data_IF_885603514070
#
_entry.id   IF_885603514070
#
_cell.length_a   1.000
_cell.length_b   1.000
_cell.length_c   1.000
_cell.angle_alpha   90.00
_cell.angle_beta   90.00
_cell.angle_gamma   90.00
#
_symmetry.space_group_name_H-M   'P 1'
#
loop_
_entity.id
_entity.type
_entity.pdbx_description
1 polymer ?
#
# COMPACT_ATOMS: atom_id res chain seq x y z
N UNK A 1 -10.00 -21.03 40.95
CA UNK A 1 -10.50 -20.24 40.51
C UNK A 1 -10.00 -19.91 39.54
N UNK A 2 -11.25 -19.95 38.18
CA UNK A 2 -10.85 -19.52 37.14
C UNK A 2 -11.50 -18.80 36.30
N UNK A 3 -10.44 -17.38 35.76
CA UNK A 3 -11.02 -16.31 35.34
C UNK A 3 -11.20 -16.83 33.59
N UNK A 4 -12.43 -16.47 33.45
CA UNK A 4 -13.01 -16.58 32.34
C UNK A 4 -12.33 -15.27 31.39
N UNK A 5 -11.62 -15.03 30.01
CA UNK A 5 -11.32 -14.07 29.66
C UNK A 5 -12.55 -14.38 28.75
N UNK A 6 -13.57 -12.71 28.69
CA UNK A 6 -14.36 -12.67 27.64
C UNK A 6 -14.19 -11.92 26.64
N UNK A 7 -13.35 -12.31 25.41
CA UNK A 7 -13.77 -11.28 24.01
C UNK A 7 -14.96 -11.08 24.01
N UNK A 8 -15.20 -9.23 24.36
CA UNK A 8 -16.21 -9.00 23.46
C UNK A 8 -15.99 -8.39 21.86
N UNK A 9 -17.17 -8.93 21.52
CA UNK A 9 -17.23 -8.82 20.30
C UNK A 9 -18.04 -6.88 19.80
N UNK A 10 -16.97 -5.97 19.41
CA UNK A 10 -17.21 -4.69 19.17
C UNK A 10 -19.05 -4.59 18.68
N UNK A 11 -19.23 -3.40 19.31
CA UNK A 11 -20.71 -3.00 19.38
C UNK A 11 -20.66 -2.59 17.91
N UNK A 12 -21.99 -1.73 17.48
CA UNK A 12 -22.32 -1.64 16.55
C UNK A 12 -22.34 0.11 17.03
N UNK A 13 -22.39 0.87 18.19
CA UNK A 13 -21.81 1.60 18.19
C UNK A 13 -20.17 2.21 18.37
N UNK A 14 -19.58 1.07 18.78
CA UNK A 14 -18.00 1.35 18.35
C UNK A 14 -17.68 1.44 17.21
N UNK A 15 -18.53 0.90 16.40
CA UNK A 15 -18.00 0.68 14.81
C UNK A 15 -18.73 2.27 13.87
N UNK A 16 -19.70 3.03 14.40
CA UNK A 16 -19.48 4.11 14.27
C UNK A 16 -19.04 5.31 14.90
N UNK A 17 -18.81 5.44 16.27
CA UNK A 17 -17.78 5.82 16.50
C UNK A 17 -16.32 5.87 16.30
N UNK A 18 -15.80 5.04 15.22
CA UNK A 18 -14.83 4.75 14.62
C UNK A 18 -14.65 5.44 12.82
N UNK A 19 -15.77 5.54 12.61
CA UNK A 19 -16.20 6.67 11.52
C UNK A 19 -16.04 7.74 11.66
N UNK A 20 -16.29 8.58 13.06
CA UNK A 20 -16.18 9.80 13.03
C UNK A 20 -14.65 10.10 13.49
N UNK A 21 -13.97 9.42 13.82
CA UNK A 21 -12.51 9.58 14.52
C UNK A 21 -11.80 9.81 13.68
N UNK A 22 -11.88 10.23 11.93
CA UNK A 22 -11.38 10.67 11.25
C UNK A 22 -9.69 9.99 10.98
N UNK A 23 -9.55 8.62 10.10
CA UNK A 23 -8.69 7.67 9.67
C UNK A 23 -8.44 6.56 9.18
N UNK A 24 -7.69 5.97 9.05
CA UNK A 24 -7.85 4.62 8.66
C UNK A 24 -8.55 3.66 9.47
N UNK A 25 -9.45 2.54 9.05
CA UNK A 25 -9.93 1.60 10.30
C UNK A 25 -9.39 0.46 10.07
N UNK A 26 -8.93 -0.22 8.49
CA UNK A 26 -8.24 -1.01 7.82
C UNK A 26 -7.05 -0.82 7.11
N UNK A 27 -6.04 -1.71 7.70
CA UNK A 27 -4.74 -1.38 7.04
C UNK A 27 -4.77 -2.89 6.02
N UNK A 28 -4.27 -3.29 4.67
CA UNK A 28 -3.82 -3.50 3.86
C UNK A 28 -2.15 -3.67 3.85
N UNK A 29 -1.77 -5.25 4.16
CA UNK A 29 0.15 -5.29 4.46
C UNK A 29 -0.19 -6.40 3.30
N UNK A 30 -0.22 -6.79 2.59
CA UNK A 30 -0.26 -7.57 1.48
C UNK A 30 0.21 -6.96 0.08
N UNK A 31 1.14 -7.52 -0.18
CA UNK A 31 2.17 -7.53 -1.09
C UNK A 31 0.85 -6.76 -2.56
N UNK A 32 1.27 -6.14 -4.03
CA UNK A 32 1.11 -6.01 -4.75
C UNK A 32 0.61 -7.97 -5.39
N UNK A 33 -0.07 -7.76 -6.04
CA UNK A 33 -0.52 -9.24 -7.10
C UNK A 33 -0.93 -10.23 -6.32
N UNK A 34 -1.05 -9.77 -4.79
CA UNK A 34 -1.86 -10.87 -3.72
C UNK A 34 -3.40 -11.03 -3.56
N UNK A 35 -4.08 -9.80 -4.45
CA UNK A 35 -5.41 -9.76 -4.49
C UNK A 35 -6.00 -8.39 -4.10
N UNK A 36 -4.77 -7.59 -4.27
CA UNK A 36 -5.61 -6.06 -3.26
C UNK A 36 -6.35 -5.68 -4.40
N UNK A 37 -6.62 -5.45 -5.46
CA UNK A 37 -7.26 -5.14 -6.17
C UNK A 37 -9.06 -5.12 -5.96
N UNK A 38 -9.00 -6.87 -5.47
CA UNK A 38 -10.26 -7.12 -5.47
C UNK A 38 -10.59 -7.08 -3.43
N UNK A 39 -9.66 -7.31 -2.73
CA UNK A 39 -9.86 -6.50 -1.32
C UNK A 39 -10.23 -5.10 -1.36
N UNK A 40 -9.57 -4.27 -1.95
CA UNK A 40 -10.28 -3.01 -2.38
C UNK A 40 -11.52 -2.95 -2.70
N UNK A 41 -12.09 -3.76 -3.27
CA UNK A 41 -13.31 -3.66 -4.00
C UNK A 41 -13.82 -4.27 -3.01
N UNK A 42 -14.14 -5.74 -1.97
CA UNK A 42 -14.97 -6.08 -1.04
C UNK A 42 -14.93 -5.11 0.19
N UNK A 43 -14.13 -4.45 0.64
CA UNK A 43 -13.81 -3.37 1.92
C UNK A 43 -14.97 -2.17 1.52
N UNK A 44 -15.05 -1.77 0.35
CA UNK A 44 -15.86 -0.47 -0.45
C UNK A 44 -17.16 -1.06 -0.11
N UNK A 45 -17.76 -1.88 -0.93
CA UNK A 45 -18.75 -3.12 -0.92
C UNK A 45 -19.44 -3.34 0.37
N UNK A 46 -18.67 -3.48 1.54
CA UNK A 46 -18.50 -3.98 2.81
C UNK A 46 -18.60 -2.40 4.03
N UNK A 47 -18.88 -1.30 3.00
CA UNK A 47 -18.70 -0.20 4.00
C UNK A 47 -17.44 0.37 4.74
N UNK A 48 -16.39 -0.13 4.29
CA UNK A 48 -15.10 0.48 4.85
C UNK A 48 -14.12 0.68 3.48
N UNK A 49 -15.12 1.40 2.20
CA UNK A 49 -15.08 2.56 1.49
C UNK A 49 -14.95 4.00 2.44
N UNK A 50 -14.10 4.69 1.60
CA UNK A 50 -13.17 5.24 0.20
C UNK A 50 -11.66 4.31 0.81
N UNK A 51 -11.66 3.03 -0.53
CA UNK A 51 -10.01 2.39 0.03
C UNK A 51 -8.90 2.69 -0.70
N UNK A 52 -7.78 3.40 -0.29
CA UNK A 52 -7.10 3.72 -0.63
C UNK A 52 -6.21 2.67 -1.50
N UNK A 53 -5.63 2.65 -2.82
CA UNK A 53 -4.92 1.46 -3.27
C UNK A 53 -3.88 2.45 -4.20
N UNK A 54 -3.03 1.72 -5.22
CA UNK A 54 -1.60 2.21 -5.59
C UNK A 54 -2.43 2.84 -6.78
N UNK A 55 -3.71 2.59 -7.57
CA UNK A 55 -4.29 3.05 -8.58
C UNK A 55 -4.43 4.39 -7.93
N UNK A 56 -5.22 4.77 -7.17
CA UNK A 56 -5.11 6.18 -6.66
C UNK A 56 -4.27 7.17 -6.65
N UNK A 57 -3.35 6.89 -6.74
CA UNK A 57 -1.77 7.25 -6.35
C UNK A 57 -1.20 7.48 -8.11
N UNK A 58 -1.96 6.73 -8.97
CA UNK A 58 -1.21 6.51 -10.67
C UNK A 58 -2.49 7.58 -11.08
N UNK A 59 -3.85 7.16 -10.67
CA UNK A 59 -5.11 8.01 -11.53
C UNK A 59 -5.31 9.24 -11.45
N UNK A 60 -5.05 10.00 -10.29
CA UNK A 60 -5.75 11.26 -9.17
C UNK A 60 -5.10 12.23 -10.29
N UNK A 61 -6.01 13.35 -10.66
CA UNK A 61 -5.70 14.42 -11.22
C UNK A 61 -4.51 15.11 -10.17
N UNK A 62 -4.76 15.03 -8.59
CA UNK A 62 -3.57 15.34 -8.05
C UNK A 62 -2.17 14.40 -7.65
N UNK A 63 -1.80 13.46 -9.17
CA UNK A 63 -0.84 12.62 -8.57
C UNK A 63 0.54 13.08 -8.10
N UNK A 64 0.75 14.63 -8.64
CA UNK A 64 2.04 14.88 -8.63
C UNK A 64 2.56 15.18 -7.27
N UNK A 65 1.23 15.66 -6.56
CA UNK A 65 1.62 15.95 -4.69
C UNK A 65 1.25 14.33 -4.19
N UNK A 66 0.67 13.54 -4.57
CA UNK A 66 0.45 12.08 -3.44
C UNK A 66 1.80 11.45 -3.98
N UNK A 67 2.63 11.71 -4.97
CA UNK A 67 3.78 11.09 -5.40
C UNK A 67 4.99 11.65 -4.65
N UNK A 68 4.80 12.99 -4.55
CA UNK A 68 5.95 14.19 -3.76
C UNK A 68 6.14 13.45 -2.28
N UNK A 69 4.94 12.77 -1.72
CA UNK A 69 4.07 12.76 -0.59
C UNK A 69 5.00 11.91 -0.56
N UNK A 70 4.43 10.64 -0.87
CA UNK A 70 5.31 9.32 -0.84
C UNK A 70 6.66 9.41 -1.03
N UNK A 71 7.11 10.02 -1.92
CA UNK A 71 8.45 9.81 -2.26
C UNK A 71 9.64 10.72 -1.18
N UNK A 72 8.31 11.18 0.24
CA UNK A 72 9.34 12.15 1.02
C UNK A 72 9.61 10.61 2.34
N UNK A 73 8.79 9.52 2.22
CA UNK A 73 8.05 8.76 2.85
C UNK A 73 8.99 7.47 2.60
N UNK A 74 9.14 7.52 1.50
CA UNK A 74 10.35 6.43 0.82
C UNK A 74 11.74 6.63 1.59
N UNK A 75 12.31 8.22 1.24
CA UNK A 75 13.44 8.65 1.39
C UNK A 75 13.66 8.48 2.97
N UNK A 76 12.90 9.23 3.73
CA UNK A 76 12.68 8.58 5.39
C UNK A 76 12.51 7.09 5.80
N UNK A 77 12.50 6.21 4.84
CA UNK A 77 11.79 5.02 5.09
C UNK A 77 11.12 4.64 6.22
N UNK A 78 9.96 5.62 6.28
CA UNK A 78 9.01 5.87 7.34
C UNK A 78 8.93 6.33 8.73
N UNK A 79 10.37 6.87 8.81
CA UNK A 79 10.81 7.80 10.17
C UNK A 79 10.50 8.79 9.97
N UNK A 80 10.26 9.36 10.95
CA UNK A 80 9.96 11.24 11.42
C UNK A 80 8.49 11.45 10.22
N UNK A 81 7.92 10.43 10.29
CA UNK A 81 6.22 10.98 9.38
C UNK A 81 5.36 11.20 10.35
N UNK A 82 5.06 12.25 10.98
CA UNK A 82 3.93 12.72 11.57
C UNK A 82 2.79 12.85 10.93
N UNK A 83 2.97 13.14 9.55
CA UNK A 83 1.29 13.37 9.18
C UNK A 83 0.50 12.26 8.43
N UNK A 84 0.88 11.27 8.64
CA UNK A 84 0.20 9.66 8.14
C UNK A 84 -1.64 10.04 8.08
N UNK A 85 -2.04 10.79 8.82
CA UNK A 85 -3.63 11.17 9.05
C UNK A 85 -3.68 12.12 7.16
N UNK A 86 -2.81 12.81 7.17
CA UNK A 86 -2.48 13.79 5.86
C UNK A 86 -2.84 12.83 4.70
N UNK A 87 -1.94 11.85 4.65
CA UNK A 87 -2.07 11.22 3.29
C UNK A 87 -3.19 10.17 3.12
N UNK A 88 -3.70 9.80 4.03
CA UNK A 88 -4.82 9.26 4.05
C UNK A 88 -6.13 10.23 4.38
N UNK A 89 -6.21 11.15 3.75
CA UNK A 89 -7.49 12.25 4.44
C UNK A 89 -8.21 11.70 3.28
N UNK A 90 -9.50 11.81 3.42
CA UNK A 90 -11.02 11.00 3.45
C UNK A 90 -11.15 9.28 2.74
N UNK A 91 -9.88 8.85 3.65
CA UNK A 91 -9.78 7.73 2.80
C UNK A 91 -10.02 6.61 4.49
N UNK A 92 -10.61 5.37 4.14
CA UNK A 92 -11.25 4.70 5.44
C UNK A 92 -10.90 3.44 5.71
N UNK A 93 -9.99 2.75 4.38
CA UNK A 93 -9.06 1.59 4.43
C UNK A 93 -7.99 2.11 3.41
N UNK A 94 -6.46 1.37 3.29
CA UNK A 94 -5.32 1.41 2.46
C UNK A 94 -5.13 -0.04 1.90
N UNK A 95 -4.65 -0.33 0.77
CA UNK A 95 -3.91 -1.41 0.51
C UNK A 95 -3.31 -1.05 -0.87
N UNK A 96 -2.40 -2.01 -0.69
CA UNK A 96 -1.37 -2.19 -2.02
C UNK A 96 -0.34 -1.48 -2.02
N UNK A 97 0.89 -0.99 -2.52
CA UNK A 97 2.04 0.12 -2.31
C UNK A 97 1.25 1.27 -2.44
N UNK A 98 1.99 1.98 -1.71
CA UNK A 98 2.92 2.03 -1.06
C UNK A 98 2.49 1.60 0.26
N UNK A 99 1.60 1.92 0.88
CA UNK A 99 0.33 1.58 2.31
C UNK A 99 1.47 0.66 2.73
N UNK A 100 1.15 -0.90 2.01
CA UNK A 100 1.85 -1.96 2.52
C UNK A 100 2.78 -1.80 3.15
N UNK A 101 4.27 -0.98 2.70
CA UNK A 101 5.70 -1.36 3.31
C UNK A 101 5.44 -0.58 4.58
N UNK A 102 4.58 0.08 4.91
CA UNK A 102 4.48 0.99 6.25
C UNK A 102 3.65 0.19 7.25
N UNK A 103 3.03 -0.52 7.09
CA UNK A 103 2.20 -1.30 8.07
C UNK A 103 2.33 -1.12 9.48
N UNK A 104 3.24 -0.93 9.87
CA UNK A 104 4.09 -0.80 11.36
C UNK A 104 3.59 0.10 12.03
N UNK A 105 4.59 1.18 10.62
CA UNK A 105 3.94 3.02 11.47
C UNK A 105 2.69 3.09 11.11
N UNK A 106 1.49 2.82 10.31
CA UNK A 106 0.04 3.16 10.33
C UNK A 106 -0.54 2.55 11.73
N UNK A 107 -0.17 1.28 12.13
CA UNK A 107 -0.35 0.60 13.30
C UNK A 107 -0.37 1.43 14.38
N UNK A 108 1.00 2.10 14.49
CA UNK A 108 1.46 3.11 15.60
C UNK A 108 0.19 4.42 15.34
N UNK A 109 0.32 4.82 13.76
CA UNK A 109 -0.68 6.14 13.27
C UNK A 109 -2.18 5.86 14.16
N UNK A 110 -2.42 4.83 13.62
CA UNK A 110 -4.11 4.21 13.41
C UNK A 110 -4.19 3.07 14.52
N UNK A 111 -4.32 3.12 15.87
CA UNK A 111 -4.62 2.03 16.61
C UNK A 111 -5.32 1.16 17.17
N UNK A 112 -6.21 1.94 16.45
CA UNK A 112 -7.77 1.09 16.11
C UNK A 112 -8.17 0.32 14.87
N UNK A 113 -7.27 0.70 13.67
CA UNK A 113 -7.18 -0.03 12.57
C UNK A 113 -6.77 -1.43 12.82
N UNK A 114 -7.73 -2.22 11.89
CA UNK A 114 -7.33 -3.82 11.66
C UNK A 114 -6.55 -4.26 10.70
N UNK A 115 -5.65 -5.08 10.83
CA UNK A 115 -5.16 -5.45 9.82
C UNK A 115 -5.05 -6.83 8.66
N UNK A 116 -5.19 -6.55 7.74
CA UNK A 116 -5.57 -7.44 6.72
C UNK A 116 -3.65 -8.00 6.29
N UNK A 117 -3.84 -8.83 5.96
CA UNK A 117 -2.34 -9.74 5.04
C UNK A 117 -2.98 -10.58 4.16
N UNK A 118 -3.27 -10.17 2.96
CA UNK A 118 -3.09 -11.15 1.55
C UNK A 118 -2.26 -11.75 1.16
N UNK A 119 -2.08 -12.92 1.45
CA UNK A 119 -1.07 -14.26 1.03
C UNK A 119 -1.25 -14.54 -0.25
N UNK A 120 -0.24 -15.47 -1.22
CA UNK A 120 -0.03 -15.94 -1.99
C UNK A 120 0.84 -17.21 -2.24
N UNK A 121 0.94 -18.00 -2.83
CA UNK A 121 1.92 -18.97 -3.19
C UNK A 121 2.36 -18.10 -3.71
N UNK A 122 4.29 -17.99 -3.08
CA UNK A 122 5.43 -17.18 -3.39
C UNK A 122 5.84 -17.31 -4.76
N UNK A 123 5.86 -18.26 -5.62
CA UNK A 123 6.09 -18.77 -7.24
C UNK A 123 5.59 -18.18 -7.52
N UNK A 124 3.86 -18.32 -7.64
CA UNK A 124 3.20 -17.47 -8.38
C UNK A 124 2.55 -16.13 -8.31
N UNK A 125 2.82 -15.94 -7.30
CA UNK A 125 3.12 -14.51 -6.99
C UNK A 125 4.67 -13.74 -7.47
N UNK A 126 5.67 -14.38 -7.46
CA UNK A 126 7.14 -13.85 -8.47
C UNK A 126 6.09 -13.62 -10.16
N UNK A 127 5.90 -15.15 -10.43
CA UNK A 127 5.71 -15.02 -11.84
C UNK A 127 4.44 -13.71 -12.01
N UNK A 128 3.36 -13.40 -11.13
CA UNK A 128 2.20 -12.52 -11.25
C UNK A 128 2.65 -11.24 -11.12
N UNK A 129 4.16 -11.01 -10.79
CA UNK A 129 4.87 -9.79 -10.12
C UNK A 129 5.88 -9.33 -11.07
N UNK A 130 6.64 -10.08 -11.76
CA UNK A 130 7.63 -9.91 -12.62
C UNK A 130 6.23 -9.81 -14.10
N UNK A 131 5.52 -10.56 -14.57
CA UNK A 131 4.99 -10.35 -15.70
C UNK A 131 4.04 -9.34 -15.72
N UNK A 132 3.51 -8.05 -14.59
CA UNK A 132 2.46 -6.85 -14.15
C UNK A 132 3.87 -6.02 -13.97
N UNK A 133 4.36 -5.84 -12.63
CA UNK A 133 4.87 -5.05 -11.90
C UNK A 133 6.32 -4.51 -12.99
N UNK A 134 7.32 -5.21 -13.00
CA UNK A 134 8.38 -5.42 -13.86
C UNK A 134 8.26 -4.51 -14.97
N UNK A 135 7.00 -5.23 -15.68
CA UNK A 135 7.18 -4.88 -17.16
C UNK A 135 6.48 -3.54 -16.88
N UNK A 136 5.56 -2.76 -15.89
CA UNK A 136 4.76 -1.46 -15.89
C UNK A 136 5.81 -0.79 -15.77
N UNK A 137 6.79 -0.88 -15.22
CA UNK A 137 8.35 -0.15 -14.14
C UNK A 137 9.35 0.46 -15.49
N UNK A 138 9.09 -1.10 -16.64
CA UNK A 138 10.20 -0.82 -17.65
C UNK A 138 9.88 -0.05 -18.84
N UNK A 139 8.19 -0.38 -18.93
CA UNK A 139 7.27 0.24 -20.04
C UNK A 139 7.62 1.82 -19.73
N UNK A 140 7.23 2.47 -18.32
CA UNK A 140 7.25 3.65 -17.72
C UNK A 140 8.98 4.48 -17.77
N UNK A 141 9.48 3.66 -17.97
CA UNK A 141 10.49 4.17 -17.78
C UNK A 141 11.33 4.37 -18.97
N UNK A 142 11.29 3.64 -20.04
CA UNK A 142 11.58 3.46 -21.31
C UNK A 142 11.22 4.84 -22.28
N UNK A 143 11.93 4.92 -22.93
CA UNK A 143 11.53 5.70 -24.35
C UNK A 143 10.02 5.43 -25.18
N UNK A 144 9.07 6.54 -25.53
CA UNK A 144 9.13 7.90 -25.42
C UNK A 144 8.77 8.57 -23.58
N UNK A 145 7.70 7.31 -22.99
CA UNK A 145 7.54 7.43 -21.71
C UNK A 145 7.95 8.39 -20.92
N UNK A 146 9.67 7.80 -20.34
CA UNK A 146 10.09 8.62 -19.62
C UNK A 146 9.84 10.40 -19.61
N UNK A 147 10.36 10.44 -21.36
CA UNK A 147 10.49 11.95 -21.64
C UNK A 147 9.12 12.96 -21.08
N UNK A 148 8.28 11.61 -21.69
CA UNK A 148 7.10 12.57 -21.55
C UNK A 148 6.17 12.65 -20.50
N UNK A 149 6.84 11.51 -19.68
CA UNK A 149 6.42 11.95 -18.10
C UNK A 149 7.15 12.84 -17.81
N UNK A 150 8.23 13.41 -17.67
CA UNK A 150 9.04 14.34 -17.06
C UNK A 150 8.21 15.70 -17.33
N UNK A 151 7.79 15.95 -18.93
CA UNK A 151 7.28 17.17 -19.23
C UNK A 151 6.21 17.35 -18.65
N UNK A 152 5.10 16.11 -18.49
CA UNK A 152 3.87 16.41 -17.70
C UNK A 152 3.99 16.41 -16.53
N UNK A 153 5.18 16.84 -15.64
CA UNK A 153 5.28 17.02 -14.64
C UNK A 153 5.12 15.04 -13.52
N UNK A 154 5.18 14.61 -13.98
CA UNK A 154 4.89 12.78 -13.68
C UNK A 154 6.40 12.46 -13.08
N UNK A 155 7.53 12.85 -12.84
CA UNK A 155 8.73 12.17 -12.52
C UNK A 155 8.97 11.80 -11.30
N UNK A 156 7.33 12.53 -10.41
CA UNK A 156 8.03 11.98 -9.11
C UNK A 156 7.07 10.63 -9.12
N UNK A 157 5.69 10.28 -9.69
CA UNK A 157 5.43 8.94 -9.96
C UNK A 157 6.36 8.15 -10.86
N UNK A 158 7.27 8.39 -11.28
CA UNK A 158 8.24 7.56 -12.23
C UNK A 158 8.88 7.19 -11.20
N UNK A 159 9.38 7.90 -10.28
CA UNK A 159 10.67 7.74 -9.50
C UNK A 159 10.03 6.61 -8.35
N UNK A 160 8.39 6.87 -7.87
CA UNK A 160 8.06 6.21 -6.80
C UNK A 160 7.93 4.50 -7.39
N UNK A 161 7.31 4.56 -8.98
CA UNK A 161 7.62 3.59 -9.52
C UNK A 161 8.52 2.73 -9.33
N UNK A 162 9.49 3.36 -9.46
CA UNK A 162 10.93 3.02 -9.70
C UNK A 162 11.37 2.53 -7.99
N UNK A 163 11.06 3.41 -7.07
CA UNK A 163 11.61 2.67 -5.49
C UNK A 163 11.12 1.79 -5.35
N UNK A 164 9.98 1.44 -5.86
CA UNK A 164 8.79 0.23 -5.57
C UNK A 164 9.90 -1.13 -5.12
N UNK A 165 10.22 -1.47 -6.47
CA UNK A 165 10.98 -2.73 -5.86
C UNK A 165 12.63 -2.57 -5.02
N UNK A 166 12.75 -1.11 -4.64
CA UNK A 166 14.14 -1.00 -3.86
C UNK A 166 13.76 -1.11 -2.66
N UNK A 167 12.74 -0.39 -2.23
CA UNK A 167 11.99 0.04 -0.83
C UNK A 167 11.23 -1.00 -0.27
N UNK A 168 10.31 -2.28 -1.35
CA UNK A 168 10.40 -3.47 -0.95
C UNK A 168 11.21 -4.25 -0.59
N UNK A 169 13.10 -4.01 -0.89
CA UNK A 169 13.50 -4.96 -0.98
C UNK A 169 13.54 -6.79 -2.08
N UNK A 170 12.45 -6.19 -2.62
CA UNK A 170 12.31 -6.98 -4.00
C UNK A 170 12.32 -7.14 -5.14
N UNK A 171 13.91 -6.50 -5.29
CA UNK A 171 14.18 -6.18 -6.72
C UNK A 171 14.44 -7.11 -7.48
N UNK A 172 13.35 -7.50 -8.23
CA UNK A 172 13.07 -8.30 -9.24
C UNK A 172 14.15 -8.53 -10.43
N UNK A 173 14.94 -6.95 -10.62
CA UNK A 173 15.87 -7.62 -11.70
C UNK A 173 17.61 -7.75 -11.32
N UNK A 174 17.60 -7.50 -10.07
CA UNK A 174 19.09 -8.35 -9.51
C UNK A 174 19.26 -9.25 -8.49
N UNK A 175 17.56 -9.62 -8.18
CA UNK A 175 17.27 -10.84 -7.38
C UNK A 175 16.70 -12.05 -8.19
N UNK A 176 17.82 -13.59 -7.73
CA UNK A 176 17.08 -14.83 -8.48
C UNK A 176 15.38 -14.65 -7.68
N UNK A 177 14.58 -15.79 -8.69
CA UNK A 177 13.47 -16.25 -8.00
C UNK A 177 13.81 -16.35 -6.80
N UNK A 178 14.21 -17.25 -6.37
CA UNK A 178 14.75 -17.79 -4.60
C UNK A 178 14.70 -16.81 -3.86
N UNK A 179 15.54 -15.51 -4.28
CA UNK A 179 15.54 -14.42 -3.32
C UNK A 179 14.64 -13.69 -3.12
N UNK A 180 14.21 -13.63 -4.20
CA UNK A 180 12.72 -12.96 -4.62
C UNK A 180 11.42 -13.69 -4.44
N UNK A 181 11.74 -14.80 -3.69
CA UNK A 181 10.76 -15.63 -2.79
C UNK A 181 10.86 -15.56 -1.21
N UNK A 182 12.34 -15.57 -0.96
CA UNK A 182 12.92 -15.78 0.48
C UNK A 182 12.14 -14.27 1.01
N UNK A 183 12.11 -13.10 0.59
CA UNK A 183 12.20 -11.93 1.84
C UNK A 183 10.49 -11.43 1.48
N UNK A 184 9.82 -12.39 0.67
CA UNK A 184 8.48 -11.91 0.33
C UNK A 184 7.50 -12.94 1.41
N UNK A 185 8.22 -14.03 2.58
CA UNK A 185 7.83 -14.60 3.12
C UNK A 185 8.74 -14.17 4.58
N UNK A 186 9.40 -12.81 4.89
CA UNK A 186 10.02 -12.32 5.78
C UNK A 186 8.93 -11.22 6.02
#
# INVERSE_FOLDING_TARGET
MARSSSTSAASVGDADAARDAGGLRVIGAGHGRTGTMSLKAALEAIGYGPCYHFSEVAMDPQVPRRAKQWLKVCEANGKGIDNWHEIYDGYVSACDFPTNLYYKELMEAFPDAKVILTVRDPHKWYTSAKETVVRHRETLTAFPFNIAGWLLNMHHLMKLVVNYSVVARWNMHRLSEEAAVKVFNE
#
